data_IF_018184586488
#
_entry.id   IF_018184586488
#
_cell.length_a   1.000
_cell.length_b   1.000
_cell.length_c   1.000
_cell.angle_alpha   90.00
_cell.angle_beta   90.00
_cell.angle_gamma   90.00
#
_symmetry.space_group_name_H-M   'P 1'
#
loop_
_entity.id
_entity.type
_entity.pdbx_description
1 polymer ?
#
# COMPACT_ATOMS: atom_id res chain seq x y z
N UNK A 1 -10.47 1.34 5.03
CA UNK A 1 -8.86 1.05 4.72
C UNK A 1 -8.43 2.59 3.98
N UNK A 2 -7.74 2.99 4.37
CA UNK A 2 -6.91 4.25 3.70
C UNK A 2 -6.08 3.72 3.04
N UNK A 3 -5.95 4.71 1.55
CA UNK A 3 -4.77 4.46 0.82
C UNK A 3 -4.06 5.01 0.79
N UNK A 4 -2.92 4.46 2.12
CA UNK A 4 -1.65 4.72 2.34
C UNK A 4 -1.09 3.53 2.34
N UNK A 5 0.18 3.57 2.51
CA UNK A 5 1.86 2.35 2.41
C UNK A 5 2.27 2.45 4.00
N UNK A 6 2.90 1.39 4.80
CA UNK A 6 3.46 1.48 5.86
C UNK A 6 4.49 0.09 5.80
N UNK A 7 5.53 0.09 6.41
CA UNK A 7 6.45 -0.68 6.79
C UNK A 7 5.63 -1.80 8.08
N UNK A 8 5.38 -1.60 8.72
CA UNK A 8 4.83 -1.86 10.55
C UNK A 8 3.40 -1.41 10.29
N UNK A 9 2.71 -0.91 10.01
CA UNK A 9 1.63 -0.48 10.05
C UNK A 9 0.64 -1.95 9.31
N UNK A 10 -0.99 -1.97 10.33
CA UNK A 10 -1.71 -3.22 9.99
C UNK A 10 -3.10 -2.33 9.34
N UNK A 11 -3.04 -0.78 9.58
CA UNK A 11 -4.02 0.07 8.79
C UNK A 11 -4.11 0.33 7.72
N UNK A 12 -3.08 0.08 7.09
CA UNK A 12 -2.74 0.74 5.76
C UNK A 12 -2.72 -0.28 4.55
N UNK A 13 -3.30 0.45 3.48
CA UNK A 13 -3.85 -0.64 2.40
C UNK A 13 -2.68 -1.80 1.57
N UNK A 14 -1.49 -0.86 1.57
CA UNK A 14 -0.37 -1.57 0.87
C UNK A 14 0.83 -1.72 2.09
N UNK A 15 1.55 -2.76 2.45
CA UNK A 15 1.65 -2.99 3.50
C UNK A 15 3.88 -3.65 2.85
N UNK A 16 4.85 -3.16 3.48
CA UNK A 16 6.15 -3.26 3.14
C UNK A 16 6.38 -4.32 4.12
N UNK A 17 6.66 -5.80 4.48
CA UNK A 17 7.10 -6.74 5.31
C UNK A 17 8.47 -6.32 5.94
N UNK A 18 9.22 -6.17 6.84
CA UNK A 18 10.98 -6.60 7.07
C UNK A 18 11.23 -7.34 5.94
N UNK A 19 12.21 -6.69 5.67
CA UNK A 19 13.43 -7.79 4.71
C UNK A 19 14.50 -7.12 5.08
N UNK A 20 15.43 -7.91 4.63
CA UNK A 20 16.90 -7.78 4.63
C UNK A 20 17.87 -8.22 3.44
N UNK A 21 18.96 -7.23 3.78
CA UNK A 21 19.57 -7.27 2.63
C UNK A 21 20.20 -8.62 2.48
N UNK A 22 20.67 -9.26 3.44
CA UNK A 22 20.99 -10.57 3.05
C UNK A 22 20.42 -11.97 2.56
N UNK A 23 18.69 -11.18 2.96
CA UNK A 23 17.56 -11.81 1.85
C UNK A 23 16.65 -11.00 1.27
N UNK A 24 17.17 -10.73 0.21
CA UNK A 24 16.62 -9.28 -0.38
C UNK A 24 15.25 -10.20 -1.49
N UNK A 25 15.34 -11.32 -1.94
CA UNK A 25 14.49 -12.38 -2.08
C UNK A 25 13.33 -12.36 -1.89
N UNK A 26 13.29 -11.72 -0.31
CA UNK A 26 11.83 -12.16 0.54
C UNK A 26 11.47 -10.67 0.35
N UNK A 27 11.57 -9.49 -0.15
CA UNK A 27 11.67 -8.21 -0.37
C UNK A 27 10.48 -8.01 -1.16
N UNK A 28 9.22 -7.34 -0.85
CA UNK A 28 7.51 -7.28 -1.40
C UNK A 28 6.81 -6.64 -0.84
N UNK A 29 5.88 -6.28 -1.39
CA UNK A 29 4.35 -5.57 -1.17
C UNK A 29 3.78 -6.12 -1.09
N UNK A 30 2.70 -6.07 0.08
CA UNK A 30 1.37 -6.73 0.30
C UNK A 30 0.40 -5.52 0.25
N UNK A 31 -0.28 -6.28 -1.24
CA UNK A 31 -1.65 -5.92 -0.78
C UNK A 31 -3.12 -6.19 -0.16
N UNK A 32 -3.75 -5.16 0.81
CA UNK A 32 -5.04 -6.08 1.84
C UNK A 32 -5.92 -5.47 1.42
N UNK A 33 -6.29 -5.16 0.26
CA UNK A 33 -8.01 -4.97 0.35
C UNK A 33 -8.64 -6.24 -0.69
N UNK A 34 -7.43 -6.80 -1.78
CA UNK A 34 -8.47 -7.84 -2.34
C UNK A 34 -8.95 -9.02 -1.26
N UNK A 35 -10.41 -9.38 -1.33
CA UNK A 35 -10.98 -10.62 -0.60
C UNK A 35 -11.42 -11.82 -1.75
N UNK A 36 -11.85 -12.84 -0.70
CA UNK A 36 -11.57 -14.05 -1.72
C UNK A 36 -13.21 -14.04 -2.78
N UNK A 37 -14.15 -13.12 -2.55
CA UNK A 37 -15.38 -12.77 -3.71
C UNK A 37 -14.79 -12.39 -5.06
N UNK A 38 -13.22 -11.17 -4.83
CA UNK A 38 -12.98 -11.26 -6.22
C UNK A 38 -12.50 -12.71 -6.84
N UNK A 39 -12.66 -12.47 -8.44
CA UNK A 39 -11.23 -13.18 -9.67
C UNK A 39 -10.58 -13.57 -9.55
N UNK A 40 -9.55 -14.37 -8.75
CA UNK A 40 -8.01 -13.88 -8.39
C UNK A 40 -7.22 -13.56 -9.69
N UNK A 41 -7.67 -14.15 -10.93
CA UNK A 41 -6.95 -13.60 -12.25
C UNK A 41 -6.85 -12.61 -12.75
N UNK A 42 -8.72 -12.40 -13.08
CA UNK A 42 -8.01 -10.50 -12.89
C UNK A 42 -8.08 -9.39 -12.07
N UNK A 43 -7.82 -9.85 -10.31
CA UNK A 43 -7.19 -9.06 -9.25
C UNK A 43 -5.38 -9.19 -9.58
N UNK A 44 -4.90 -10.49 -9.94
CA UNK A 44 -3.29 -10.23 -10.22
C UNK A 44 -3.24 -9.74 -11.67
N UNK A 45 -4.09 -9.46 -12.35
CA UNK A 45 -3.76 -9.04 -13.68
C UNK A 45 -3.56 -7.38 -13.46
N UNK A 46 -4.72 -6.68 -12.86
CA UNK A 46 -4.78 -5.39 -12.45
C UNK A 46 -3.99 -4.60 -11.57
N UNK A 47 -3.56 -5.33 -10.68
CA UNK A 47 -2.64 -4.78 -9.54
C UNK A 47 -0.98 -5.29 -10.50
N UNK A 48 -0.25 -5.89 -11.26
CA UNK A 48 0.54 -5.81 -12.25
C UNK A 48 0.70 -4.64 -13.12
N UNK A 49 -0.67 -4.74 -13.66
CA UNK A 49 -0.76 -3.81 -14.74
C UNK A 49 -0.75 -2.45 -13.87
N UNK A 50 -1.28 -2.10 -12.63
CA UNK A 50 -0.88 -0.50 -12.00
C UNK A 50 0.26 -0.74 -11.48
N UNK A 51 1.05 -1.44 -11.32
CA UNK A 51 2.46 -1.33 -10.85
C UNK A 51 3.38 -0.97 -11.70
N UNK A 52 3.15 -1.72 -13.71
CA UNK A 52 4.36 -1.64 -14.17
C UNK A 52 3.29 -0.15 -14.82
N UNK A 53 2.51 0.23 -14.76
CA UNK A 53 1.99 1.54 -15.21
C UNK A 53 2.57 3.18 -14.57
N UNK A 54 2.95 2.83 -13.06
CA UNK A 54 3.89 3.67 -12.01
C UNK A 54 5.56 3.44 -12.08
N UNK A 55 5.70 2.58 -12.22
CA UNK A 55 6.93 2.31 -12.96
C UNK A 55 7.53 3.15 -14.60
N UNK A 56 6.20 2.72 -15.32
CA UNK A 56 7.05 3.43 -16.92
C UNK A 56 6.23 5.25 -16.75
N UNK A 57 5.44 5.99 -15.44
CA UNK A 57 5.08 6.92 -15.51
C UNK A 57 6.42 7.48 -14.63
N UNK A 58 7.01 6.38 -13.81
CA UNK A 58 8.24 7.19 -12.86
C UNK A 58 7.15 7.92 -11.83
N UNK A 59 6.11 7.24 -11.64
CA UNK A 59 5.30 8.36 -10.12
C UNK A 59 5.75 7.99 -8.84
N UNK A 60 6.30 8.97 -8.22
CA UNK A 60 6.74 8.85 -6.80
C UNK A 60 5.66 8.30 -5.78
N UNK A 61 5.16 7.65 -5.14
CA UNK A 61 4.25 7.58 -4.21
C UNK A 61 4.27 8.34 -2.69
N UNK A 62 3.51 8.33 -2.56
CA UNK A 62 3.57 9.58 -0.97
C UNK A 62 4.65 8.82 0.25
N UNK A 63 4.25 9.64 1.06
CA UNK A 63 5.42 9.65 2.14
C UNK A 63 4.69 8.51 3.15
N UNK A 64 5.30 7.49 3.58
CA UNK A 64 4.77 6.57 4.63
C UNK A 64 4.01 6.90 5.40
N UNK A 65 2.96 6.04 5.63
CA UNK A 65 2.21 6.60 7.12
C UNK A 65 2.43 5.60 8.68
N UNK A 66 3.15 5.58 9.13
CA UNK A 66 3.58 4.44 10.01
C UNK A 66 2.88 4.64 11.44
N UNK A 67 1.90 5.64 11.72
CA UNK A 67 1.21 5.58 12.87
C UNK A 67 0.08 5.18 12.68
N UNK A 68 -0.74 5.06 13.82
CA UNK A 68 -2.12 4.63 13.72
C UNK A 68 -3.04 4.92 13.39
N UNK A 69 -3.66 4.98 11.87
CA UNK A 69 -4.49 6.08 11.30
C UNK A 69 -5.58 6.19 12.45
N UNK A 70 -6.46 5.29 12.73
CA UNK A 70 -6.83 5.00 14.21
C UNK A 70 -7.03 6.62 15.14
N UNK A 71 -6.00 6.50 15.24
CA UNK A 71 -5.47 7.13 16.29
C UNK A 71 -5.63 8.73 15.95
N UNK A 72 -5.51 9.12 15.16
CA UNK A 72 -5.49 10.71 14.47
C UNK A 72 -6.04 11.29 14.24
N UNK A 73 -6.39 12.43 14.32
CA UNK A 73 -7.49 13.31 14.41
C UNK A 73 -7.47 13.41 12.55
N UNK A 74 -8.92 14.47 12.73
CA UNK A 74 -9.09 14.15 11.17
C UNK A 74 -8.16 14.89 10.38
N UNK A 75 -8.15 16.45 10.73
CA UNK A 75 -7.37 16.85 10.05
C UNK A 75 -6.05 16.42 9.59
N UNK A 76 -5.01 15.56 10.30
CA UNK A 76 -3.99 15.38 10.33
C UNK A 76 -4.22 13.86 9.23
N UNK A 77 -5.58 13.28 9.15
CA UNK A 77 -6.09 12.20 8.74
C UNK A 77 -6.03 11.99 6.92
N UNK A 78 -7.14 13.71 6.84
CA UNK A 78 -7.04 13.82 5.65
C UNK A 78 -5.17 14.26 4.80
N UNK A 79 -4.58 15.09 5.84
CA UNK A 79 -3.69 15.10 4.86
C UNK A 79 -2.73 14.16 4.59
N UNK A 80 -2.96 13.29 5.98
CA UNK A 80 -2.05 12.14 5.24
C UNK A 80 -1.95 11.19 4.39
N UNK A 81 -3.77 11.12 4.06
CA UNK A 81 -4.34 9.92 2.82
C UNK A 81 -5.17 11.20 2.14
N UNK A 82 -4.39 11.71 0.82
CA UNK A 82 -5.02 12.83 0.48
C UNK A 82 -5.73 12.48 -1.24
N UNK A 83 -6.07 10.72 -0.91
CA UNK A 83 -6.81 9.96 -1.89
C UNK A 83 -8.22 9.58 -1.42
N UNK A 84 -8.43 9.98 -0.41
CA UNK A 84 -9.79 9.83 0.82
C UNK A 84 -10.66 11.28 -0.11
N UNK A 85 -12.11 10.12 -0.69
CA UNK A 85 -13.60 10.94 -1.02
C UNK A 85 -14.14 10.11 -0.05
#
# INVERSE_FOLDING_TARGET
>A
MYVTWAAMNRSALLRVPKWFKAKSEAARIELRCPDPACNPYLAFAVMLKAGLDGIKNNLTPPEPVEEDIYSLDDESRIQKNPYFF
#
